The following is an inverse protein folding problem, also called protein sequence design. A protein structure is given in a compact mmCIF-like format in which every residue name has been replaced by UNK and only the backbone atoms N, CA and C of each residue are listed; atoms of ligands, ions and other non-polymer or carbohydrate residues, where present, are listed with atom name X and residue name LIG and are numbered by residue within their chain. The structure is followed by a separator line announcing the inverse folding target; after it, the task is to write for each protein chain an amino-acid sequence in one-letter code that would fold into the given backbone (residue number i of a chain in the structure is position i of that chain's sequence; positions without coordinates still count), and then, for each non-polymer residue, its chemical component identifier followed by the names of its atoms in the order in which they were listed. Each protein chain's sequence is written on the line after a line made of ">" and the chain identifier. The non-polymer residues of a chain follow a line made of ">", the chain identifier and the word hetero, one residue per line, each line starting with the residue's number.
data_IF_863520080276
#
_entry.id   IF_863520080276
#
_cell.length_a   1.000
_cell.length_b   1.000
_cell.length_c   1.000
_cell.angle_alpha   90.00
_cell.angle_beta   90.00
_cell.angle_gamma   90.00
#
_symmetry.space_group_name_H-M   'P 1'
#
loop_
_entity.id
_entity.type
_entity.pdbx_description
1 polymer ?
#
# COMPACT_ATOMS: atom_id res chain seq x y z
N UNK A 1 11.46 55.43 -25.36
CA UNK A 1 11.97 54.35 -24.75
C UNK A 1 10.73 54.07 -24.36
N UNK A 2 9.80 52.89 -24.51
CA UNK A 2 8.50 53.22 -23.77
C UNK A 2 8.63 52.09 -22.58
N UNK A 3 8.17 53.34 -21.21
CA UNK A 3 8.19 52.45 -20.03
C UNK A 3 7.00 51.42 -19.49
N UNK A 4 6.61 50.27 -19.92
CA UNK A 4 5.61 49.46 -19.46
C UNK A 4 5.36 49.87 -17.75
N UNK A 5 4.50 49.58 -17.34
CA UNK A 5 4.03 49.34 -15.58
C UNK A 5 3.06 48.68 -15.05
N UNK A 6 3.24 47.87 -14.29
CA UNK A 6 2.30 46.37 -13.70
C UNK A 6 2.50 46.35 -12.56
N UNK A 7 1.26 46.96 -12.33
CA UNK A 7 0.80 47.22 -10.71
C UNK A 7 0.88 45.33 -9.64
N UNK A 8 1.16 45.14 -8.67
CA UNK A 8 1.53 43.73 -8.43
C UNK A 8 1.19 43.75 -7.10
N UNK A 9 0.42 43.10 -6.36
CA UNK A 9 0.03 42.37 -4.84
C UNK A 9 0.62 41.56 -4.42
N UNK A 10 1.29 42.59 -3.38
CA UNK A 10 2.13 41.85 -2.48
C UNK A 10 1.40 41.34 -1.09
N UNK A 11 1.21 40.23 -1.00
CA UNK A 11 0.21 39.62 -0.05
C UNK A 11 1.66 39.52 1.25
N UNK A 12 2.42 39.53 1.53
CA UNK A 12 3.76 39.81 2.49
C UNK A 12 2.97 41.00 3.39
N UNK A 13 2.85 42.58 2.51
CA UNK A 13 2.93 43.47 3.07
C UNK A 13 1.54 44.34 2.89
N UNK A 14 1.01 43.07 2.31
CA UNK A 14 -0.58 43.71 2.08
C UNK A 14 -0.66 45.22 1.41
N UNK A 15 0.15 45.64 0.37
CA UNK A 15 0.15 46.57 -0.23
C UNK A 15 0.27 46.32 -1.95
N UNK A 16 -0.15 47.12 -2.74
CA UNK A 16 0.17 46.99 -4.16
C UNK A 16 1.54 48.40 -4.29
N UNK A 17 2.85 47.44 -5.18
CA UNK A 17 3.57 48.03 -5.82
C UNK A 17 3.84 47.92 -7.09
N UNK A 18 4.41 48.79 -7.57
CA UNK A 18 5.01 49.08 -9.05
C UNK A 18 5.86 49.31 -9.58
N UNK A 19 5.85 48.14 -10.34
CA UNK A 19 7.11 47.81 -10.75
C UNK A 19 7.10 48.23 -12.63
N UNK A 20 8.05 48.53 -13.26
CA UNK A 20 8.18 49.55 -14.92
C UNK A 20 9.56 48.65 -15.27
N UNK A 21 9.28 48.15 -16.42
CA UNK A 21 10.59 47.97 -17.27
C UNK A 21 10.54 48.60 -18.44
N UNK A 22 12.30 48.66 -18.99
CA UNK A 22 12.54 49.30 -20.11
C UNK A 22 11.86 48.17 -21.55
N UNK A 23 10.43 48.77 -22.32
CA UNK A 23 10.69 48.01 -23.28
C UNK A 23 11.33 48.36 -24.45
N UNK A 24 12.56 47.75 -25.26
CA UNK A 24 12.68 48.02 -26.68
C UNK A 24 11.84 48.05 -27.37
N UNK A 25 12.03 48.92 -28.48
CA UNK A 25 11.37 50.04 -29.50
C UNK A 25 11.10 48.97 -30.16
N UNK A 26 10.05 48.14 -31.31
CA UNK A 26 9.82 47.98 -32.65
C UNK A 26 9.16 49.04 -33.49
N UNK A 27 10.55 49.17 -34.71
CA UNK A 27 10.39 50.20 -35.21
C UNK A 27 8.69 49.88 -36.29
N UNK A 28 8.30 50.68 -36.91
CA UNK A 28 7.37 51.23 -37.85
C UNK A 28 7.65 50.32 -39.07
N UNK A 29 6.76 49.50 -39.48
CA UNK A 29 6.18 48.99 -40.84
C UNK A 29 6.02 49.97 -41.68
N UNK A 30 6.59 50.35 -42.86
CA UNK A 30 5.91 50.97 -43.94
C UNK A 30 4.94 50.39 -44.33
N UNK A 31 3.39 50.68 -44.77
CA UNK A 31 2.86 50.25 -45.83
C UNK A 31 2.64 51.01 -46.71
N UNK A 32 2.83 50.31 -48.33
CA UNK A 32 2.30 50.77 -49.21
C UNK A 32 1.98 49.39 -50.37
N UNK A 33 0.79 49.07 -50.63
CA UNK A 33 0.30 48.43 -52.03
C UNK A 33 1.66 47.61 -52.79
N UNK A 34 0.71 46.27 -53.57
CA UNK A 34 -0.59 45.97 -53.73
C UNK A 34 -0.67 44.64 -54.44
N UNK A 35 -0.96 43.77 -54.77
CA UNK A 35 -1.28 43.11 -56.05
C UNK A 35 -0.07 41.61 -55.89
N UNK A 36 -0.51 40.53 -55.78
CA UNK A 36 -0.72 39.72 -56.11
C UNK A 36 -1.39 38.16 -55.76
N UNK A 37 -2.32 38.02 -55.06
CA UNK A 37 -2.85 36.72 -55.30
C UNK A 37 -3.15 36.40 -56.37
N UNK A 38 -2.07 35.20 -56.87
CA UNK A 38 -2.25 33.99 -57.45
C UNK A 38 -1.19 33.80 -57.78
N UNK A 39 -0.93 32.18 -57.28
CA UNK A 39 0.52 31.18 -57.62
C UNK A 39 1.16 31.33 -56.60
N UNK A 40 0.60 30.31 -55.49
CA UNK A 40 1.91 29.52 -54.41
C UNK A 40 1.28 28.34 -54.34
N UNK A 41 1.66 27.35 -54.84
CA UNK A 41 0.98 25.98 -54.38
C UNK A 41 2.39 24.92 -55.25
N UNK A 42 3.52 25.20 -55.49
CA UNK A 42 5.02 24.21 -56.12
C UNK A 42 6.03 24.66 -55.37
N UNK A 43 6.31 26.07 -54.43
CA UNK A 43 7.95 26.05 -54.09
C UNK A 43 8.35 25.91 -52.82
N UNK A 44 7.39 25.64 -52.16
CA UNK A 44 8.17 25.75 -50.52
C UNK A 44 8.70 24.69 -49.63
N UNK A 45 9.41 23.77 -51.19
CA UNK A 45 10.71 22.98 -50.21
C UNK A 45 11.92 23.54 -49.79
N UNK A 46 11.89 24.76 -50.02
CA UNK A 46 13.81 25.09 -49.60
C UNK A 46 13.59 26.38 -48.87
N UNK A 47 13.59 26.33 -47.57
CA UNK A 47 14.36 27.45 -47.00
C UNK A 47 14.44 27.07 -45.17
N UNK A 48 15.56 25.77 -44.89
CA UNK A 48 15.13 25.92 -43.07
C UNK A 48 16.20 26.63 -42.74
N UNK A 49 15.84 28.16 -42.13
CA UNK A 49 16.71 28.92 -41.27
C UNK A 49 16.77 28.03 -40.29
N UNK A 50 17.30 26.92 -39.57
CA UNK A 50 17.62 26.29 -38.14
C UNK A 50 17.38 24.47 -37.90
N UNK A 51 16.60 24.15 -39.49
CA UNK A 51 16.08 22.77 -39.59
C UNK A 51 17.32 22.58 -40.07
N UNK A 52 18.42 21.81 -39.74
CA UNK A 52 19.76 20.83 -40.78
C UNK A 52 18.80 19.52 -40.44
N UNK A 53 18.02 19.24 -41.45
CA UNK A 53 17.73 18.06 -41.92
C UNK A 53 19.02 17.68 -42.70
N UNK A 54 19.88 16.99 -43.40
CA UNK A 54 20.38 16.82 -43.52
C UNK A 54 20.30 14.95 -44.35
N UNK A 55 19.62 15.10 -45.89
CA UNK A 55 19.09 14.36 -46.67
C UNK A 55 19.71 13.05 -46.56
N UNK A 56 19.45 12.52 -45.27
CA UNK A 56 19.18 10.96 -44.45
C UNK A 56 18.41 10.23 -44.80
N UNK A 57 17.68 9.75 -45.95
CA UNK A 57 16.74 9.20 -45.90
C UNK A 57 17.12 7.45 -45.44
N UNK A 58 16.29 7.49 -44.29
CA UNK A 58 16.36 6.03 -43.94
C UNK A 58 16.39 5.09 -44.89
N UNK A 59 17.48 3.66 -44.35
CA UNK A 59 17.40 2.85 -45.53
C UNK A 59 16.65 1.55 -45.18
N UNK A 60 15.54 1.36 -46.07
CA UNK A 60 14.80 0.29 -45.94
C UNK A 60 15.72 -1.10 -45.49
N UNK A 61 15.36 -2.21 -44.55
CA UNK A 61 15.83 -3.34 -44.02
C UNK A 61 15.15 -4.28 -44.93
N UNK A 62 15.20 -4.75 -45.80
CA UNK A 62 14.51 -5.92 -46.71
C UNK A 62 15.67 -7.22 -45.69
N UNK A 63 14.49 -7.83 -45.22
CA UNK A 63 15.26 -9.93 -44.85
C UNK A 63 14.95 -10.98 -45.64
N UNK A 64 15.11 -10.68 -46.98
CA UNK A 64 15.33 -11.35 -47.75
C UNK A 64 14.05 -11.97 -48.73
N UNK A 65 13.26 -11.38 -49.58
CA UNK A 65 12.84 -11.97 -50.58
C UNK A 65 12.15 -11.26 -51.53
N UNK A 66 13.03 -10.14 -52.00
CA UNK A 66 13.35 -9.38 -53.02
C UNK A 66 11.94 -8.47 -53.12
N UNK A 67 11.07 -7.72 -52.28
CA UNK A 67 10.60 -6.68 -53.03
C UNK A 67 9.75 -5.89 -51.89
N UNK A 68 10.49 -4.87 -51.44
CA UNK A 68 10.09 -4.05 -50.38
C UNK A 68 8.82 -3.59 -50.64
N UNK A 69 7.67 -3.58 -49.88
CA UNK A 69 6.06 -3.22 -49.77
C UNK A 69 6.56 -1.63 -49.37
N UNK A 70 5.56 -0.68 -49.63
CA UNK A 70 5.73 0.40 -49.41
C UNK A 70 5.22 1.19 -48.38
N UNK A 71 4.75 0.51 -47.48
CA UNK A 71 3.92 0.59 -46.17
C UNK A 71 4.68 1.06 -45.12
N UNK A 72 6.44 1.85 -45.12
CA UNK A 72 7.25 1.86 -44.04
C UNK A 72 7.68 3.23 -44.25
N UNK A 73 8.24 4.15 -43.17
CA UNK A 73 8.28 5.42 -42.48
C UNK A 73 9.64 4.85 -42.29
N UNK A 74 11.45 5.22 -42.45
CA UNK A 74 12.32 5.59 -41.85
C UNK A 74 13.11 6.93 -42.22
N UNK A 75 13.16 8.23 -40.85
CA UNK A 75 13.42 8.83 -40.78
C UNK A 75 14.72 9.44 -39.73
N UNK A 76 15.58 9.33 -40.36
CA UNK A 76 16.79 10.02 -39.52
C UNK A 76 18.07 9.00 -39.87
N UNK A 77 19.21 9.60 -39.21
CA UNK A 77 20.68 8.79 -39.58
C UNK A 77 20.61 7.67 -38.63
N UNK A 78 20.36 6.61 -39.37
CA UNK A 78 20.68 4.63 -38.80
C UNK A 78 19.13 4.38 -38.57
N UNK A 79 17.76 5.30 -39.06
CA UNK A 79 16.96 4.81 -39.06
C UNK A 79 16.27 3.22 -39.81
N UNK A 80 15.92 2.34 -39.00
CA UNK A 80 15.59 1.25 -39.77
C UNK A 80 14.07 0.85 -39.39
N UNK A 81 13.44 0.74 -41.17
CA UNK A 81 11.64 0.17 -40.51
C UNK A 81 11.43 -0.65 -41.54
N UNK A 82 10.74 -2.01 -41.25
CA UNK A 82 10.92 -3.66 -41.73
C UNK A 82 9.93 -2.86 -42.57
N UNK A 83 10.20 -3.51 -44.21
CA UNK A 83 9.67 -3.58 -45.60
C UNK A 83 8.10 -4.90 -46.04
N UNK A 84 7.87 -4.97 -44.84
CA UNK A 84 7.03 -6.30 -44.92
C UNK A 84 5.90 -6.28 -46.17
N UNK A 85 5.97 -7.32 -47.05
CA UNK A 85 5.25 -7.44 -48.64
C UNK A 85 3.89 -6.78 -48.68
N UNK A 86 3.48 -6.95 -48.05
CA UNK A 86 1.84 -6.71 -48.53
C UNK A 86 1.58 -5.22 -47.34
N UNK A 87 0.52 -4.37 -47.67
CA UNK A 87 -0.14 -3.39 -47.48
C UNK A 87 -0.46 -2.81 -45.97
N UNK A 88 -0.71 -4.19 -45.32
CA UNK A 88 -1.15 -4.83 -44.39
C UNK A 88 0.33 -4.88 -42.96
N UNK A 89 1.38 -4.17 -43.23
CA UNK A 89 2.86 -4.41 -42.56
C UNK A 89 3.68 -3.16 -42.07
N UNK A 90 2.54 -2.04 -42.35
CA UNK A 90 3.61 -0.80 -42.16
C UNK A 90 4.19 0.02 -40.76
N UNK A 91 5.49 0.14 -40.40
CA UNK A 91 6.15 -0.03 -39.97
C UNK A 91 6.70 1.41 -40.03
N UNK A 92 7.14 2.29 -38.53
CA UNK A 92 7.24 3.62 -38.58
C UNK A 92 8.63 3.74 -37.65
N UNK A 93 10.10 4.44 -38.12
CA UNK A 93 10.89 4.22 -37.44
C UNK A 93 11.37 6.01 -37.64
N UNK A 94 12.11 7.08 -36.52
CA UNK A 94 11.70 8.12 -36.91
C UNK A 94 12.71 8.29 -35.94
N UNK A 95 13.65 8.96 -35.91
CA UNK A 95 14.89 9.61 -35.03
C UNK A 95 16.03 8.79 -35.08
N UNK A 96 17.78 9.36 -34.97
CA UNK A 96 18.42 8.46 -34.82
C UNK A 96 18.76 7.53 -34.21
N UNK A 97 19.15 6.00 -35.03
CA UNK A 97 19.48 4.68 -34.57
C UNK A 97 17.69 4.11 -34.13
N UNK A 98 16.45 5.04 -34.76
CA UNK A 98 15.77 4.42 -34.37
C UNK A 98 15.21 3.17 -35.46
N UNK A 99 14.59 2.31 -34.73
CA UNK A 99 14.54 0.70 -35.36
C UNK A 99 13.35 0.10 -35.03
N UNK A 100 12.39 -0.02 -36.21
CA UNK A 100 10.77 -0.47 -36.43
C UNK A 100 10.94 -1.83 -36.90
N UNK A 101 11.11 -2.99 -36.35
CA UNK A 101 11.27 -4.42 -36.83
C UNK A 101 9.93 -4.94 -36.84
N UNK A 102 8.96 -4.72 -35.95
CA UNK A 102 7.78 -5.67 -35.81
C UNK A 102 7.17 -5.28 -36.69
N UNK A 103 5.87 -5.81 -37.29
CA UNK A 103 5.08 -6.18 -38.32
C UNK A 103 4.30 -4.65 -37.59
N UNK A 104 3.42 -3.63 -38.39
CA UNK A 104 2.92 -2.59 -37.38
C UNK A 104 3.21 -1.90 -36.37
N UNK A 105 4.84 -1.85 -36.41
CA UNK A 105 5.67 -1.48 -35.40
C UNK A 105 5.81 0.19 -35.34
N UNK A 106 6.17 1.15 -34.30
CA UNK A 106 6.57 2.15 -34.66
C UNK A 106 7.43 2.29 -33.43
N UNK A 107 8.45 3.11 -33.61
CA UNK A 107 9.88 3.49 -32.92
C UNK A 107 10.15 4.94 -33.46
N UNK A 108 9.94 5.72 -32.08
CA UNK A 108 10.09 7.46 -31.98
C UNK A 108 10.98 7.75 -31.15
N UNK A 109 12.39 8.10 -31.68
CA UNK A 109 12.79 9.27 -30.81
C UNK A 109 14.33 8.52 -31.11
N UNK A 110 15.56 8.48 -30.37
CA UNK A 110 16.99 8.27 -30.44
C UNK A 110 17.46 6.69 -29.87
N UNK A 111 17.66 5.75 -30.60
CA UNK A 111 18.31 4.65 -30.44
C UNK A 111 16.91 3.39 -29.69
N UNK A 112 16.07 4.19 -30.22
CA UNK A 112 14.47 3.10 -29.66
C UNK A 112 14.82 2.06 -30.82
N UNK A 113 13.67 1.11 -30.15
CA UNK A 113 13.94 -0.63 -30.92
C UNK A 113 12.26 -0.70 -30.39
N UNK A 114 11.33 -1.05 -31.94
CA UNK A 114 10.01 -2.13 -31.27
C UNK A 114 10.19 -3.05 -32.32
N UNK A 115 10.46 -4.27 -31.90
CA UNK A 115 10.90 -5.50 -32.47
C UNK A 115 9.32 -6.81 -32.52
N UNK A 116 9.00 -6.08 -31.41
CA UNK A 116 7.29 -7.10 -31.65
C UNK A 116 6.01 -6.41 -32.50
N UNK A 117 5.48 -7.38 -32.59
CA UNK A 117 4.09 -7.14 -33.54
C UNK A 117 3.33 -5.84 -33.02
N UNK A 118 2.84 -5.13 -33.75
CA UNK A 118 1.93 -3.85 -32.96
C UNK A 118 2.82 -3.46 -31.78
N UNK A 119 3.74 -3.33 -31.72
CA UNK A 119 4.78 -2.74 -30.34
C UNK A 119 5.11 -1.15 -30.77
N UNK A 120 4.99 -0.59 -29.71
CA UNK A 120 5.19 0.73 -29.61
C UNK A 120 6.40 0.99 -28.88
N UNK A 121 7.76 1.87 -29.28
CA UNK A 121 8.74 2.44 -28.35
C UNK A 121 8.84 3.88 -29.15
N UNK A 122 8.80 4.88 -27.63
CA UNK A 122 8.87 6.19 -27.81
C UNK A 122 10.21 6.44 -26.83
N UNK A 123 10.80 7.51 -26.81
CA UNK A 123 11.73 7.95 -26.16
C UNK A 123 13.63 7.71 -26.57
N UNK A 124 14.53 7.82 -25.33
CA UNK A 124 15.70 7.66 -25.73
C UNK A 124 16.30 6.05 -25.32
N UNK A 125 16.24 5.45 -25.88
CA UNK A 125 16.72 3.82 -25.34
C UNK A 125 15.32 3.48 -25.25
N UNK A 126 14.65 3.28 -25.52
CA UNK A 126 13.07 2.80 -25.34
C UNK A 126 13.22 1.27 -25.75
N UNK A 127 12.45 0.41 -25.47
CA UNK A 127 12.62 -1.10 -26.29
C UNK A 127 11.42 -1.66 -26.04
N UNK A 128 10.40 -2.02 -27.35
CA UNK A 128 9.55 -2.28 -27.10
C UNK A 128 9.59 -3.83 -27.76
N UNK A 129 9.66 -4.97 -26.57
CA UNK A 129 10.32 -6.39 -27.67
C UNK A 129 8.73 -7.48 -27.61
N UNK A 130 8.06 -7.43 -27.06
CA UNK A 130 6.32 -8.23 -26.69
C UNK A 130 5.68 -7.36 -28.00
N UNK A 131 4.98 -8.48 -28.06
CA UNK A 131 3.67 -8.08 -29.22
C UNK A 131 2.47 -7.34 -28.27
N UNK A 132 2.50 -6.26 -29.35
CA UNK A 132 1.37 -5.18 -29.07
C UNK A 132 1.83 -4.83 -27.49
N UNK A 133 3.09 -4.59 -27.00
CA UNK A 133 4.16 -3.90 -25.85
C UNK A 133 4.34 -2.32 -26.35
N UNK A 134 3.89 -1.72 -25.28
CA UNK A 134 4.55 -0.41 -25.58
C UNK A 134 5.18 0.20 -24.35
N UNK A 135 6.94 0.66 -24.80
CA UNK A 135 7.41 1.03 -23.92
C UNK A 135 7.58 2.57 -24.27
N UNK A 136 6.96 3.45 -23.44
CA UNK A 136 7.31 5.29 -23.54
C UNK A 136 8.40 5.76 -21.89
N UNK A 137 9.52 6.31 -22.84
CA UNK A 137 10.51 7.00 -21.57
C UNK A 137 11.67 6.96 -21.95
N UNK A 138 12.94 7.06 -21.23
CA UNK A 138 14.37 7.04 -21.36
C UNK A 138 14.37 5.85 -20.75
N UNK A 139 15.05 5.26 -21.70
CA UNK A 139 15.48 3.28 -21.47
C UNK A 139 14.68 2.78 -20.73
N UNK A 140 13.02 2.79 -21.22
CA UNK A 140 11.65 1.78 -20.83
C UNK A 140 12.29 0.72 -21.61
N UNK A 141 11.44 -0.29 -21.03
CA UNK A 141 11.61 -1.51 -21.60
C UNK A 141 10.29 -2.55 -21.52
N UNK A 142 9.84 -2.88 -22.25
CA UNK A 142 8.58 -3.67 -22.61
C UNK A 142 8.74 -5.07 -23.32
N UNK A 143 9.39 -6.03 -22.55
CA UNK A 143 9.23 -7.70 -23.40
C UNK A 143 8.07 -8.31 -23.57
N UNK A 144 7.29 -8.47 -22.20
CA UNK A 144 6.28 -9.25 -22.11
C UNK A 144 5.05 -8.55 -23.47
N UNK A 145 4.77 -10.09 -23.73
CA UNK A 145 3.37 -9.42 -24.87
C UNK A 145 2.69 -8.40 -24.12
N UNK A 146 1.64 -8.13 -25.26
CA UNK A 146 0.46 -7.10 -24.70
C UNK A 146 0.94 -6.10 -22.96
N UNK A 147 1.98 -5.92 -22.66
CA UNK A 147 2.67 -5.12 -22.00
C UNK A 147 3.03 -3.73 -22.08
N UNK A 148 3.19 -2.80 -20.67
CA UNK A 148 3.21 -1.39 -21.10
C UNK A 148 4.12 -1.60 -20.10
N UNK A 149 5.21 -0.27 -20.38
CA UNK A 149 6.37 0.32 -19.72
C UNK A 149 6.03 1.61 -19.96
N UNK A 150 5.65 2.53 -18.88
CA UNK A 150 5.83 3.65 -18.77
C UNK A 150 6.47 4.31 -18.05
N UNK A 151 7.67 5.55 -18.23
CA UNK A 151 8.73 5.63 -17.17
C UNK A 151 10.03 5.54 -17.98
N UNK A 152 10.96 6.73 -16.82
CA UNK A 152 12.72 6.42 -17.06
C UNK A 152 12.49 5.01 -16.40
N UNK A 153 13.71 4.13 -17.19
CA UNK A 153 13.71 3.01 -16.79
C UNK A 153 12.20 2.36 -15.88
N UNK A 154 11.28 2.47 -16.68
CA UNK A 154 10.25 1.78 -16.10
C UNK A 154 10.44 0.26 -17.60
N UNK A 155 10.19 -1.16 -16.52
CA UNK A 155 10.34 -2.56 -17.39
C UNK A 155 9.14 -3.07 -16.63
N UNK A 156 8.80 -3.82 -18.02
CA UNK A 156 7.63 -4.68 -17.86
C UNK A 156 8.22 -6.22 -18.61
N UNK A 157 8.64 -7.31 -17.99
CA UNK A 157 8.83 -8.63 -18.13
C UNK A 157 7.51 -9.42 -18.78
N UNK A 158 6.83 -9.08 -17.64
CA UNK A 158 5.22 -10.13 -17.67
C UNK A 158 4.26 -10.09 -18.89
N UNK A 159 3.30 -11.30 -19.36
CA UNK A 159 2.48 -10.90 -20.15
C UNK A 159 1.71 -10.12 -19.66
N UNK A 160 1.04 -9.38 -20.73
CA UNK A 160 -0.38 -8.56 -20.39
C UNK A 160 0.02 -7.43 -18.57
N UNK A 161 0.92 -6.92 -18.49
CA UNK A 161 1.13 -6.02 -17.06
C UNK A 161 1.73 -4.80 -17.41
N UNK A 162 1.48 -4.03 -16.65
CA UNK A 162 1.88 -2.46 -16.37
C UNK A 162 2.99 -2.04 -15.71
N UNK A 163 4.03 -1.56 -16.01
CA UNK A 163 4.76 -0.95 -15.06
C UNK A 163 4.14 0.77 -15.60
N UNK A 164 4.44 1.45 -14.88
CA UNK A 164 4.35 3.36 -14.51
C UNK A 164 5.25 3.95 -13.52
N UNK A 165 5.78 4.50 -14.19
CA UNK A 165 7.04 5.05 -13.10
C UNK A 165 8.42 5.15 -13.07
N UNK A 166 9.16 5.73 -12.60
CA UNK A 166 10.56 5.79 -12.87
C UNK A 166 11.15 4.41 -12.31
N UNK A 167 11.92 4.01 -12.53
CA UNK A 167 12.05 2.22 -12.26
C UNK A 167 11.53 1.47 -12.05
N UNK A 168 10.00 1.95 -12.19
CA UNK A 168 8.64 0.65 -11.88
C UNK A 168 9.17 -0.79 -12.68
N UNK A 169 9.45 -1.35 -11.64
CA UNK A 169 8.99 -3.10 -11.98
C UNK A 169 7.57 -4.06 -11.85
N UNK A 170 7.07 -4.73 -13.41
CA UNK A 170 6.05 -5.30 -13.54
C UNK A 170 6.75 -6.63 -14.01
N UNK A 171 7.13 -7.81 -13.33
CA UNK A 171 8.08 -8.61 -13.70
C UNK A 171 7.07 -9.93 -14.06
N UNK A 172 6.01 -10.16 -13.16
CA UNK A 172 4.89 -11.23 -13.25
C UNK A 172 3.91 -11.06 -14.33
N UNK A 173 3.60 -12.35 -14.57
CA UNK A 173 2.20 -12.05 -15.29
C UNK A 173 1.21 -11.27 -14.72
N UNK A 174 -0.02 -10.32 -15.71
CA UNK A 174 -0.92 -9.91 -15.23
C UNK A 174 -0.63 -9.04 -14.03
N UNK A 175 0.52 -8.13 -13.87
CA UNK A 175 0.79 -7.25 -12.80
C UNK A 175 0.89 -5.75 -13.15
N UNK A 176 0.55 -5.18 -12.38
CA UNK A 176 0.55 -3.51 -12.35
C UNK A 176 1.60 -3.68 -11.17
N UNK A 177 2.48 -2.61 -11.35
CA UNK A 177 3.25 -1.33 -10.92
C UNK A 177 3.36 0.02 -10.91
N UNK A 178 2.68 0.95 -10.42
CA UNK A 178 2.72 2.15 -10.80
C UNK A 178 3.26 2.84 -9.34
N UNK A 179 4.29 3.41 -9.48
CA UNK A 179 5.09 4.35 -8.79
C UNK A 179 6.36 4.67 -9.10
N UNK A 180 7.11 5.55 -8.49
CA UNK A 180 8.69 5.35 -8.52
C UNK A 180 9.31 3.70 -7.80
N UNK A 181 9.92 3.29 -8.78
CA UNK A 181 10.37 2.01 -7.84
C UNK A 181 9.58 1.03 -7.44
N UNK A 182 8.08 1.10 -7.48
CA UNK A 182 7.19 -0.10 -7.26
C UNK A 182 7.26 -1.14 -8.03
N UNK A 183 7.20 -2.06 -7.14
CA UNK A 183 7.49 -3.75 -7.38
C UNK A 183 6.32 -4.58 -7.70
N UNK A 184 6.12 -5.40 -8.78
CA UNK A 184 4.98 -6.42 -9.15
C UNK A 184 5.75 -7.72 -9.22
N UNK A 185 6.42 -8.32 -8.56
CA UNK A 185 7.23 -10.14 -8.98
C UNK A 185 6.84 -11.14 -9.63
N UNK A 186 5.22 -11.51 -8.73
CA UNK A 186 4.36 -12.82 -9.31
C UNK A 186 3.30 -12.46 -9.79
N UNK A 187 3.10 -13.61 -10.48
CA UNK A 187 1.33 -13.64 -10.92
C UNK A 187 0.32 -13.07 -10.37
N UNK A 188 -0.06 -11.78 -11.14
CA UNK A 188 -1.39 -11.24 -10.70
C UNK A 188 -1.06 -10.19 -9.30
N UNK A 189 0.20 -9.92 -9.14
CA UNK A 189 0.81 -8.92 -8.32
C UNK A 189 0.58 -7.26 -8.78
N UNK A 190 -0.02 -6.68 -7.59
CA UNK A 190 -0.39 -5.14 -7.65
C UNK A 190 0.83 -4.72 -6.64
N UNK A 191 1.17 -3.42 -6.99
CA UNK A 191 2.39 -2.41 -6.66
C UNK A 191 1.57 -1.36 -7.27
N UNK A 192 1.84 -0.19 -5.86
CA UNK A 192 0.47 1.01 -6.19
C UNK A 192 1.04 2.02 -5.04
N UNK A 193 2.29 2.92 -5.03
CA UNK A 193 2.94 3.73 -4.75
C UNK A 193 4.53 3.95 -4.92
N UNK A 194 5.05 4.69 -4.44
CA UNK A 194 6.64 5.17 -4.38
C UNK A 194 7.15 3.93 -3.34
N UNK A 195 8.06 3.11 -3.90
CA UNK A 195 8.72 1.96 -3.43
C UNK A 195 7.97 0.78 -2.76
N UNK A 196 6.40 1.25 -3.70
CA UNK A 196 5.74 -0.25 -3.11
C UNK A 196 5.84 -1.25 -3.37
N UNK A 197 6.23 -2.32 -2.90
CA UNK A 197 6.55 -4.14 -3.41
C UNK A 197 5.85 -5.09 -2.79
N UNK A 198 5.41 -5.97 -4.43
CA UNK A 198 4.08 -6.59 -4.53
C UNK A 198 5.37 -8.37 -4.70
N UNK A 199 5.47 -8.55 -3.84
CA UNK A 199 6.72 -10.22 -3.43
C UNK A 199 6.11 -11.11 -4.46
N UNK A 200 4.80 -11.65 -3.93
CA UNK A 200 4.20 -13.16 -4.28
C UNK A 200 3.47 -13.28 -4.81
N UNK A 201 2.51 -14.28 -5.20
CA UNK A 201 1.49 -14.38 -6.27
C UNK A 201 0.42 -13.71 -6.17
N UNK A 202 -0.87 -13.16 -6.60
CA UNK A 202 -1.94 -12.35 -5.88
C UNK A 202 -1.51 -11.40 -4.73
N UNK A 203 -0.48 -11.05 -4.30
CA UNK A 203 0.10 -9.73 -3.34
C UNK A 203 -0.77 -8.81 -3.81
N UNK A 204 -1.08 -7.72 -2.84
CA UNK A 204 -0.97 -6.48 -3.09
C UNK A 204 -0.63 -5.57 -2.08
N UNK A 205 0.36 -4.90 -2.62
CA UNK A 205 1.06 -3.35 -2.12
C UNK A 205 0.35 -1.88 -2.15
N UNK A 206 -0.40 -1.54 -1.70
CA UNK A 206 -0.88 -0.07 -1.88
C UNK A 206 -0.62 0.82 -0.58
N UNK A 207 0.39 1.75 -1.06
CA UNK A 207 0.99 2.96 -0.13
C UNK A 207 2.34 3.03 -0.36
N UNK A 208 2.79 4.11 -0.08
CA UNK A 208 4.58 4.27 -0.08
C UNK A 208 5.31 3.70 0.70
N UNK A 209 6.04 2.92 0.23
CA UNK A 209 6.93 1.76 0.71
C UNK A 209 6.18 0.54 1.27
N UNK A 210 4.69 0.07 0.72
CA UNK A 210 3.85 -0.99 1.42
C UNK A 210 4.50 -2.09 0.90
N UNK A 211 4.96 -3.15 1.73
CA UNK A 211 5.24 -4.37 1.30
C UNK A 211 4.24 -5.48 1.62
N UNK A 212 3.79 -6.30 0.62
CA UNK A 212 3.21 -7.73 0.53
C UNK A 212 4.34 -8.61 0.49
N UNK A 213 4.47 -9.52 1.17
CA UNK A 213 6.02 -10.14 1.11
C UNK A 213 5.32 -11.41 1.10
N UNK A 214 4.10 -12.09 0.82
CA UNK A 214 3.27 -13.42 1.32
C UNK A 214 2.31 -13.75 -0.31
N UNK A 215 2.21 -14.85 -0.17
CA UNK A 215 1.24 -15.10 -1.44
C UNK A 215 -0.37 -14.68 -1.05
N UNK A 216 -0.87 -13.85 -1.46
CA UNK A 216 -2.96 -13.30 -1.14
C UNK A 216 -2.15 -12.42 -0.26
N UNK A 217 -0.94 -12.06 0.41
CA UNK A 217 -0.92 -10.49 1.07
C UNK A 217 -1.33 -9.56 1.00
N UNK A 218 -2.18 -8.89 1.80
CA UNK A 218 -2.90 -7.48 1.14
C UNK A 218 -2.14 -6.36 2.40
N UNK A 219 -1.09 -5.67 1.53
CA UNK A 219 -0.38 -4.65 2.49
C UNK A 219 -1.39 -2.83 2.43
N UNK A 220 -2.06 -2.44 2.70
CA UNK A 220 -2.60 -1.49 2.50
C UNK A 220 -2.16 -0.14 3.33
N UNK A 221 -1.41 0.83 3.59
CA UNK A 221 -0.85 2.02 3.92
C UNK A 221 0.82 2.23 3.73
N UNK A 222 1.51 3.31 4.23
CA UNK A 222 2.65 3.69 4.53
C UNK A 222 3.14 2.83 5.04
N UNK A 223 4.42 2.41 4.61
CA UNK A 223 5.14 1.03 5.20
C UNK A 223 4.66 -0.15 5.86
N UNK A 224 3.05 -0.11 5.67
CA UNK A 224 2.27 -1.34 6.19
C UNK A 224 3.04 -2.57 5.17
N UNK A 225 3.02 -3.27 6.64
CA UNK A 225 3.63 -4.85 5.78
C UNK A 225 2.90 -5.89 5.95
N UNK A 226 2.42 -7.13 5.29
CA UNK A 226 2.06 -8.07 5.22
C UNK A 226 2.56 -9.30 4.40
N UNK A 227 3.35 -9.65 6.23
CA UNK A 227 3.90 -10.53 5.78
C UNK A 227 4.01 -12.39 5.51
N UNK A 228 2.88 -12.55 6.05
CA UNK A 228 2.62 -14.17 5.86
C UNK A 228 1.43 -14.94 5.20
N UNK A 229 1.39 -15.23 4.49
CA UNK A 229 0.64 -16.01 3.57
C UNK A 229 -1.25 -15.42 4.10
N UNK A 230 -2.19 -15.10 3.14
CA UNK A 230 -3.43 -14.34 3.21
C UNK A 230 -3.20 -13.75 4.42
N UNK A 231 -2.55 -12.90 4.72
CA UNK A 231 -2.47 -12.04 5.27
C UNK A 231 -2.56 -10.52 5.22
N UNK A 232 -3.38 -9.65 5.81
CA UNK A 232 -4.14 -8.49 5.76
C UNK A 232 -3.43 -7.19 6.54
N UNK A 233 -2.75 -6.44 6.06
CA UNK A 233 -2.07 -5.54 6.85
C UNK A 233 -2.61 -3.70 6.16
N UNK A 234 -3.80 -3.44 6.84
CA UNK A 234 -4.59 -1.96 6.61
C UNK A 234 -4.19 -0.96 7.67
N UNK A 235 -3.25 -0.36 7.44
CA UNK A 235 -2.88 0.95 8.08
C UNK A 235 -1.13 1.71 7.92
N UNK A 236 -1.27 2.95 8.25
CA UNK A 236 0.06 3.27 8.54
C UNK A 236 1.01 2.22 9.40
N UNK A 237 2.24 2.03 8.77
CA UNK A 237 3.45 0.89 9.80
C UNK A 237 2.32 -0.03 10.37
N UNK A 238 1.77 -0.68 9.99
CA UNK A 238 0.69 -2.14 10.55
C UNK A 238 1.55 -3.37 10.33
N UNK A 239 1.53 -4.22 10.60
CA UNK A 239 2.54 -5.50 11.01
C UNK A 239 1.54 -6.90 10.85
N UNK A 240 1.00 -7.55 9.62
CA UNK A 240 0.58 -8.70 9.99
C UNK A 240 1.80 -10.02 9.64
N UNK A 241 2.13 -10.24 10.69
CA UNK A 241 3.34 -10.69 10.98
C UNK A 241 4.11 -11.96 10.06
N UNK A 242 2.64 -13.06 10.14
CA UNK A 242 2.49 -14.17 10.23
C UNK A 242 1.25 -14.79 9.53
N UNK A 243 0.87 -15.60 8.85
CA UNK A 243 -0.31 -16.54 8.19
C UNK A 243 -1.18 -15.66 8.87
N UNK A 244 -2.05 -15.75 7.73
CA UNK A 244 -4.10 -15.66 8.50
C UNK A 244 -3.91 -14.48 9.44
N UNK A 245 -2.85 -13.64 9.56
CA UNK A 245 -2.63 -12.63 10.15
C UNK A 245 -3.51 -11.38 9.86
N UNK A 246 -4.73 -10.82 10.73
CA UNK A 246 -5.27 -9.15 9.95
C UNK A 246 -5.11 -8.06 11.38
N UNK A 247 -4.33 -7.26 10.65
CA UNK A 247 -4.03 -5.80 11.49
C UNK A 247 -4.74 -4.64 10.69
N UNK A 248 -5.95 -4.51 11.55
CA UNK A 248 -6.46 -2.74 10.86
C UNK A 248 -6.63 -2.06 11.87
N UNK A 249 -5.56 -1.01 11.56
CA UNK A 249 -5.00 0.58 12.36
C UNK A 249 -3.38 1.00 12.11
N UNK A 250 -3.43 2.00 12.38
CA UNK A 250 -1.47 2.48 12.49
C UNK A 250 -0.68 1.85 13.46
N UNK A 251 0.21 1.58 13.36
CA UNK A 251 1.16 0.81 14.17
C UNK A 251 0.56 -0.43 14.86
N UNK A 252 -0.37 -1.23 14.30
CA UNK A 252 -0.88 -2.53 14.84
C UNK A 252 -0.29 -3.25 14.71
N UNK A 253 -0.13 -4.50 15.37
CA UNK A 253 0.19 -5.44 15.05
C UNK A 253 -0.51 -7.21 15.10
N UNK A 254 -0.14 -8.46 14.56
CA UNK A 254 -1.24 -9.28 14.46
C UNK A 254 0.41 -10.19 14.36
N UNK A 255 -0.40 -11.55 14.64
CA UNK A 255 0.86 -12.41 15.05
C UNK A 255 -0.23 -14.16 14.09
N UNK A 256 0.18 -15.10 14.04
CA UNK A 256 -0.20 -16.00 13.43
C UNK A 256 -1.85 -16.08 13.72
N UNK A 257 -2.74 -16.44 13.16
CA UNK A 257 -4.21 -16.29 12.92
C UNK A 257 -4.74 -15.22 14.39
N UNK A 258 -3.98 -14.36 13.97
CA UNK A 258 -4.23 -13.44 15.06
C UNK A 258 -5.04 -12.31 14.41
N UNK A 259 -6.12 -11.18 14.89
CA UNK A 259 -6.70 -10.14 14.35
C UNK A 259 -6.60 -9.12 15.94
N UNK A 260 -5.85 -7.94 15.24
CA UNK A 260 -5.55 -6.46 16.19
C UNK A 260 -6.09 -5.57 15.15
N UNK A 261 -7.17 -4.72 15.38
CA UNK A 261 -8.00 -3.35 15.39
C UNK A 261 -7.75 -2.54 16.04
N UNK A 262 -7.47 -2.02 15.63
CA UNK A 262 -7.08 -0.35 16.16
C UNK A 262 -5.80 0.58 16.18
N UNK A 263 -5.74 1.62 16.75
CA UNK A 263 -4.52 2.11 16.49
C UNK A 263 -3.43 1.44 17.69
N UNK A 264 -2.08 1.40 16.89
CA UNK A 264 -1.37 0.45 18.21
C UNK A 264 -1.92 -0.93 18.88
N UNK A 265 -2.90 -1.52 18.43
CA UNK A 265 -3.43 -2.85 19.06
C UNK A 265 -2.51 -4.13 18.63
N UNK A 266 -2.24 -4.61 19.47
CA UNK A 266 -1.01 -5.87 19.03
C UNK A 266 -1.89 -7.24 19.67
N UNK A 267 -1.58 -7.66 18.74
CA UNK A 267 -2.59 -9.44 18.92
C UNK A 267 -1.40 -10.26 18.33
N UNK A 268 -0.16 -10.33 19.43
CA UNK A 268 0.92 -11.12 19.44
C UNK A 268 1.18 -12.80 20.15
N UNK A 269 -0.20 -13.32 20.61
CA UNK A 269 -0.59 -14.15 20.66
C UNK A 269 -1.00 -15.00 19.59
N UNK A 270 -0.23 -16.07 19.10
CA UNK A 270 -0.93 -17.33 18.44
C UNK A 270 -2.67 -17.40 18.45
N UNK A 271 -3.13 -16.95 17.37
CA UNK A 271 -4.92 -17.22 17.95
C UNK A 271 -5.50 -16.03 18.46
N UNK A 272 -5.06 -15.24 18.90
CA UNK A 272 -5.08 -13.97 19.63
C UNK A 272 -5.86 -13.05 19.01
N UNK A 273 -6.99 -12.23 19.82
CA UNK A 273 -7.69 -11.08 19.73
C UNK A 273 -7.62 -9.86 20.66
N UNK A 274 -6.70 -8.82 19.47
CA UNK A 274 -6.82 -7.62 19.95
C UNK A 274 -7.38 -5.93 19.81
N UNK A 275 -8.72 -5.92 20.15
CA UNK A 275 -9.80 -5.12 19.44
C UNK A 275 -9.40 -3.83 20.60
N UNK A 276 -9.15 -3.16 20.00
CA UNK A 276 -9.10 -1.16 20.88
C UNK A 276 -7.85 -0.42 20.71
N UNK A 277 -7.49 1.13 20.47
CA UNK A 277 -6.45 1.36 20.62
C UNK A 277 -5.31 1.02 22.38
N UNK A 278 -3.95 0.50 21.71
CA UNK A 278 -3.62 0.39 22.54
C UNK A 278 -3.87 -1.10 23.46
N UNK A 279 -4.58 -2.00 22.69
CA UNK A 279 -5.06 -3.02 23.20
C UNK A 279 -4.13 -3.87 23.28
N UNK A 280 -3.60 -5.51 24.40
CA UNK A 280 -2.14 -5.85 23.83
C UNK A 280 -2.63 -7.33 24.49
N UNK A 281 -2.96 -8.45 23.07
CA UNK A 281 -3.13 -9.53 23.56
C UNK A 281 -1.93 -10.42 23.49
N UNK A 282 -1.12 -10.90 24.38
CA UNK A 282 0.18 -11.28 23.93
C UNK A 282 0.43 -13.31 24.36
N UNK A 283 -1.07 -13.46 25.37
CA UNK A 283 -1.40 -15.05 25.24
C UNK A 283 -1.85 -15.55 23.92
N UNK A 284 -1.08 -16.67 23.89
CA UNK A 284 -2.32 -17.77 22.75
C UNK A 284 -3.55 -18.11 23.27
N UNK A 285 -4.60 -17.75 22.46
CA UNK A 285 -5.91 -17.94 21.96
C UNK A 285 -6.55 -16.57 22.77
N UNK A 286 -5.43 -15.79 23.42
CA UNK A 286 -6.10 -14.67 24.80
C UNK A 286 -6.74 -13.60 23.65
N UNK A 287 -7.79 -12.57 24.57
CA UNK A 287 -8.82 -12.22 24.11
C UNK A 287 -8.67 -10.49 24.98
N UNK A 288 -8.13 -9.58 23.95
CA UNK A 288 -8.25 -8.10 24.67
C UNK A 288 -8.77 -7.11 24.04
N UNK A 289 -10.07 -6.64 24.63
CA UNK A 289 -11.02 -5.93 24.11
C UNK A 289 -11.19 -4.98 24.82
N UNK A 290 -10.78 -3.39 24.33
CA UNK A 290 -11.09 -1.92 25.23
C UNK A 290 -9.61 -1.35 25.07
N UNK A 291 -9.67 -0.12 25.45
CA UNK A 291 -8.72 1.04 25.03
C UNK A 291 -7.62 0.47 26.28
N UNK A 292 -6.41 0.28 25.62
CA UNK A 292 -5.28 -0.28 26.91
C UNK A 292 -5.37 -1.88 27.70
N UNK A 293 -6.52 -2.12 26.71
CA UNK A 293 -6.97 -3.49 27.89
C UNK A 293 -5.61 -4.71 27.69
N UNK A 294 -4.89 -5.28 28.18
CA UNK A 294 -4.08 -6.29 28.14
C UNK A 294 -4.52 -8.00 28.67
N UNK A 295 -4.08 -8.90 27.97
CA UNK A 295 -4.50 -10.31 27.81
C UNK A 295 -3.47 -10.99 27.69
N UNK A 296 -2.29 -11.11 29.03
CA UNK A 296 -1.13 -11.48 28.79
C UNK A 296 -0.91 -13.11 28.84
N UNK A 297 -2.02 -13.82 29.32
CA UNK A 297 -1.67 -15.41 29.57
C UNK A 297 -2.32 -15.90 28.89
N UNK A 298 -2.33 -17.57 28.62
CA UNK A 298 -2.80 -18.04 27.14
C UNK A 298 -4.33 -18.44 27.79
N UNK A 299 -5.59 -18.26 26.69
CA UNK A 299 -6.77 -18.26 27.08
C UNK A 299 -6.77 -17.33 27.72
N UNK A 300 -6.63 -16.35 28.25
CA UNK A 300 -6.69 -15.32 29.27
C UNK A 300 -7.94 -14.15 28.27
N UNK A 301 -8.69 -13.26 28.82
CA UNK A 301 -9.68 -12.56 28.58
C UNK A 301 -9.93 -11.50 29.52
N UNK A 302 -9.40 -10.77 28.80
CA UNK A 302 -9.67 -8.84 29.16
C UNK A 302 -10.61 -8.14 28.11
N UNK A 303 -11.53 -7.43 28.91
CA UNK A 303 -12.54 -6.99 28.34
C UNK A 303 -13.11 -5.69 29.36
N UNK A 304 -12.73 -4.20 28.62
CA UNK A 304 -12.78 -3.23 29.11
C UNK A 304 -11.79 -2.20 29.55
N UNK A 305 -11.82 -1.10 29.43
CA UNK A 305 -10.79 -0.17 29.17
C UNK A 305 -9.64 -0.40 30.79
N UNK A 306 -8.58 -0.64 30.12
CA UNK A 306 -7.45 -0.74 31.13
C UNK A 306 -7.56 -2.42 31.74
N UNK A 307 -8.79 -3.23 31.28
CA UNK A 307 -9.27 -4.86 31.99
C UNK A 307 -7.57 -5.35 31.71
N UNK A 308 -6.57 -5.96 33.13
CA UNK A 308 -5.84 -6.79 32.82
C UNK A 308 -5.91 -8.17 33.19
N UNK A 309 -5.58 -9.30 32.22
CA UNK A 309 -5.83 -10.21 32.79
C UNK A 309 -4.32 -11.26 32.32
N UNK A 310 -3.62 -11.60 33.54
CA UNK A 310 -2.43 -11.64 33.23
C UNK A 310 -1.78 -12.99 33.56
N UNK A 311 -2.53 -13.99 33.67
CA UNK A 311 -2.08 -15.39 33.91
C UNK A 311 -2.83 -16.13 32.96
N UNK A 312 -2.93 -17.75 33.11
CA UNK A 312 -3.07 -18.55 31.83
C UNK A 312 -4.58 -18.94 32.17
N UNK A 313 -5.90 -19.33 31.69
CA UNK A 313 -7.28 -18.59 32.25
C UNK A 313 -7.88 -17.74 32.57
N UNK A 314 -7.03 -16.96 33.15
CA UNK A 314 -7.52 -15.50 33.91
C UNK A 314 -8.99 -15.05 32.86
N UNK A 315 -9.86 -14.66 33.75
CA UNK A 315 -10.66 -13.55 33.01
C UNK A 315 -11.43 -11.79 33.87
N UNK A 316 -10.73 -11.03 33.52
CA UNK A 316 -10.53 -9.63 33.52
C UNK A 316 -12.21 -9.09 32.88
N UNK A 317 -13.16 -9.00 33.46
CA UNK A 317 -14.54 -7.58 32.70
C UNK A 317 -14.51 -7.00 33.54
N UNK A 318 -14.14 -5.39 33.05
CA UNK A 318 -14.55 -4.51 33.32
C UNK A 318 -13.59 -3.03 33.79
N UNK A 319 -14.07 -2.04 33.92
CA UNK A 319 -13.02 -1.06 33.70
C UNK A 319 -11.68 -0.98 34.72
N UNK A 320 -10.52 -1.11 34.51
CA UNK A 320 -9.66 -1.44 35.24
C UNK A 320 -9.68 -2.87 36.53
N UNK A 321 -10.82 -3.58 36.07
CA UNK A 321 -10.17 -5.31 36.26
C UNK A 321 -9.35 -6.04 36.14
N UNK A 322 -8.78 -6.68 37.22
CA UNK A 322 -7.20 -7.17 37.71
C UNK A 322 -7.74 -8.54 38.22
N UNK A 323 -7.38 -9.00 37.13
CA UNK A 323 -7.53 -11.39 37.36
C UNK A 323 -5.77 -11.28 37.01
N UNK A 324 -5.05 -11.78 38.27
CA UNK A 324 -3.45 -11.41 38.21
C UNK A 324 -2.82 -13.18 38.20
N UNK A 325 -3.25 -13.85 38.96
CA UNK A 325 -2.97 -15.10 39.09
C UNK A 325 -3.74 -16.51 38.21
N UNK A 326 -3.51 -17.56 37.92
CA UNK A 326 -3.83 -18.24 37.14
C UNK A 326 -5.68 -18.88 37.44
N UNK A 327 -6.46 -19.13 36.99
CA UNK A 327 -7.49 -19.50 36.87
C UNK A 327 -8.14 -18.51 37.88
N UNK A 328 -7.77 -17.67 38.05
CA UNK A 328 -8.65 -15.95 38.98
C UNK A 328 -9.74 -15.39 37.79
N UNK A 329 -10.45 -15.23 38.50
CA UNK A 329 -11.94 -14.42 37.46
C UNK A 329 -12.55 -13.12 38.18
N UNK A 330 -12.08 -11.93 37.77
CA UNK A 330 -12.15 -10.54 38.19
C UNK A 330 -13.42 -10.01 37.38
N UNK A 331 -14.68 -9.77 37.44
CA UNK A 331 -15.61 -9.19 37.28
C UNK A 331 -15.89 -7.96 38.07
N UNK A 332 -16.31 -7.04 37.30
CA UNK A 332 -16.58 -5.60 37.76
C UNK A 332 -15.71 -4.47 37.80
N UNK A 333 -16.11 -3.29 37.51
CA UNK A 333 -14.97 -1.89 37.45
C UNK A 333 -14.22 -1.93 38.55
N UNK A 334 -12.88 -2.28 38.29
CA UNK A 334 -11.66 -2.05 39.57
C UNK A 334 -12.04 -3.19 40.61
N UNK A 335 -12.78 -4.50 39.98
CA UNK A 335 -12.67 -5.51 40.72
C UNK A 335 -11.22 -6.01 40.83
N UNK A 336 -10.83 -6.99 41.41
CA UNK A 336 -9.33 -7.50 42.19
C UNK A 336 -9.11 -9.10 42.34
N UNK A 337 -8.87 -9.77 41.62
CA UNK A 337 -9.39 -11.32 42.16
C UNK A 337 -7.23 -11.87 41.67
N UNK A 338 -6.46 -11.97 42.70
CA UNK A 338 -5.42 -11.82 43.19
C UNK A 338 -4.84 -13.61 43.40
N UNK A 339 -5.31 -14.05 44.76
CA UNK A 339 -5.53 -15.64 44.90
C UNK A 339 -5.71 -16.22 43.41
N UNK A 340 -4.86 -17.18 43.43
CA UNK A 340 -4.81 -18.62 42.62
C UNK A 340 -6.44 -18.79 42.55
N UNK A 341 -7.15 -19.57 41.24
CA UNK A 341 -8.29 -19.82 41.36
C UNK A 341 -9.29 -18.98 42.28
N UNK A 342 -9.36 -17.90 42.44
CA UNK A 342 -10.11 -16.87 42.95
C UNK A 342 -11.48 -16.11 42.30
N UNK A 343 -12.58 -15.64 42.50
CA UNK A 343 -13.62 -14.86 42.38
C UNK A 343 -13.56 -13.59 42.64
N UNK A 344 -13.54 -12.59 42.12
CA UNK A 344 -13.86 -11.24 42.83
C UNK A 344 -15.43 -10.85 41.54
N UNK A 345 -16.50 -11.03 42.36
CA UNK A 345 -17.39 -10.39 41.52
C UNK A 345 -18.53 -9.11 42.01
N UNK A 346 -18.02 -8.31 41.21
CA UNK A 346 -18.71 -6.77 42.20
C UNK A 346 -17.36 -5.26 41.67
N UNK A 347 -17.92 -3.87 41.50
CA UNK A 347 -16.91 -3.26 41.78
C UNK A 347 -16.15 -3.18 42.60
N UNK A 348 -14.94 -3.25 42.48
CA UNK A 348 -14.51 -2.88 43.58
C UNK A 348 -13.95 -4.00 44.42
N UNK A 349 -14.47 -5.04 44.20
CA UNK A 349 -14.33 -6.83 45.14
C UNK A 349 -12.78 -6.91 45.26
N UNK A 350 -12.24 -7.55 45.90
CA UNK A 350 -11.33 -8.05 46.02
C UNK A 350 -11.33 -9.67 46.56
N UNK A 351 -10.91 -10.50 45.50
CA UNK A 351 -10.25 -11.67 45.97
C UNK A 351 -8.80 -12.16 46.21
N UNK A 352 -7.95 -12.16 47.43
CA UNK A 352 -6.92 -12.16 47.83
C UNK A 352 -6.36 -13.08 48.17
N UNK A 353 -6.94 -14.33 48.80
CA UNK A 353 -6.87 -15.63 48.95
C UNK A 353 -6.78 -16.24 48.26
N UNK A 354 -6.11 -17.74 47.94
CA UNK A 354 -6.08 -18.47 46.93
C UNK A 354 -7.92 -19.59 47.43
N UNK A 355 -8.20 -19.68 46.29
CA UNK A 355 -9.55 -20.42 46.01
C UNK A 355 -10.58 -19.29 46.93
N UNK A 356 -10.48 -18.48 47.01
CA UNK A 356 -11.48 -17.55 47.74
C UNK A 356 -12.46 -17.00 46.73
N UNK A 357 -14.01 -16.34 47.52
CA UNK A 357 -14.85 -15.63 46.74
C UNK A 357 -15.37 -14.66 46.96
N UNK A 358 -14.82 -13.35 46.36
CA UNK A 358 -15.72 -12.20 46.95
C UNK A 358 -16.88 -11.67 45.94
N UNK A 359 -18.11 -11.29 46.66
CA UNK A 359 -19.23 -11.24 46.17
C UNK A 359 -19.70 -10.42 46.65
N UNK A 360 -20.45 -9.14 45.48
CA UNK A 360 -20.94 -7.73 45.69
C UNK A 360 -19.74 -6.28 45.91
N UNK A 361 -20.02 -5.55 45.69
CA UNK A 361 -19.58 -4.11 45.45
C UNK A 361 -18.63 -3.77 46.67
N UNK A 362 -16.84 -3.64 46.77
CA UNK A 362 -16.47 -3.90 47.87
C UNK A 362 -15.80 -4.64 48.79
N UNK A 363 -16.88 -6.37 48.53
CA UNK A 363 -16.41 -7.02 49.62
C UNK A 363 -14.79 -7.68 49.52
N UNK A 364 -14.77 -8.36 50.45
CA UNK A 364 -13.00 -8.57 50.71
C UNK A 364 -12.63 -9.98 51.31
N UNK A 365 -12.15 -10.80 50.20
CA UNK A 365 -12.03 -12.12 50.72
C UNK A 365 -10.47 -12.64 50.63
N UNK A 366 -9.86 -12.25 51.62
CA UNK A 366 -8.26 -12.07 51.69
C UNK A 366 -7.75 -13.59 52.53
N UNK A 367 -8.71 -14.43 53.26
CA UNK A 367 -8.28 -15.67 53.03
C UNK A 367 -8.50 -16.94 52.68
N UNK A 368 -7.49 -17.62 52.67
CA UNK A 368 -7.68 -19.01 51.49
C UNK A 368 -9.25 -19.70 51.84
N UNK A 369 -9.88 -19.92 50.25
CA UNK A 369 -11.16 -20.97 50.32
C UNK A 369 -12.29 -20.39 51.22
N UNK A 370 -12.18 -19.39 51.19
CA UNK A 370 -14.14 -18.52 52.11
C UNK A 370 -14.17 -17.70 51.02
N UNK A 371 -15.62 -17.67 50.93
CA UNK A 371 -17.19 -16.81 50.54
C UNK A 371 -16.94 -15.95 51.10
N UNK A 372 -17.01 -14.43 50.76
CA UNK A 372 -16.99 -13.15 51.59
C UNK A 372 -18.42 -12.74 50.89
N UNK A 373 -18.95 -12.35 51.11
CA UNK A 373 -20.41 -11.46 50.59
C UNK A 373 -20.13 -9.95 51.23
N UNK A 374 -18.89 -9.66 51.46
CA UNK A 374 -18.75 -7.76 52.40
C UNK A 374 -18.17 -7.61 52.73
N UNK A 375 -17.51 -7.35 53.77
CA UNK A 375 -16.19 -6.90 54.92
C UNK A 375 -16.03 -6.47 55.97
N UNK A 376 -14.54 -6.61 56.29
CA UNK A 376 -14.89 -6.11 57.80
C UNK A 376 -15.67 -4.98 58.18
N UNK A 377 -16.20 -3.62 57.28
CA UNK A 377 -16.56 -2.70 57.52
C UNK A 377 -18.15 -2.42 56.66
N UNK A 378 -18.20 -3.55 56.03
CA UNK A 378 -19.17 -3.64 55.15
C UNK A 378 -19.78 -5.01 55.08
N UNK A 379 -20.62 -5.55 56.28
CA UNK A 379 -21.53 -6.90 56.34
C UNK A 379 -22.62 -6.86 55.45
N UNK A 380 -22.85 -8.01 54.73
CA UNK A 380 -24.12 -8.01 54.65
C UNK A 380 -25.10 -9.28 54.99
N UNK A 381 -26.52 -8.87 54.72
CA UNK A 381 -27.30 -10.29 55.59
C UNK A 381 -27.51 -10.81 53.94
N UNK A 382 -27.46 -12.49 54.14
CA UNK A 382 -27.81 -13.49 52.94
C UNK A 382 -28.93 -13.81 53.67
N UNK A 383 -30.24 -13.74 52.42
CA UNK A 383 -31.67 -13.46 52.51
C UNK A 383 -32.32 -14.79 51.84
N UNK A 384 -33.51 -14.72 51.91
CA UNK A 384 -34.39 -16.08 50.87
C UNK A 384 -33.53 -17.45 50.92
N UNK A 385 -32.50 -18.21 52.11
CA UNK A 385 -31.93 -19.26 52.66
C UNK A 385 -33.43 -20.19 53.18
N UNK A 386 -33.65 -21.37 52.49
CA UNK A 386 -34.07 -22.06 53.54
C UNK A 386 -33.39 -22.87 54.25
N UNK A 387 -34.32 -23.43 54.99
CA UNK A 387 -33.62 -24.13 56.63
C UNK A 387 -32.82 -25.03 55.93
N UNK A 388 -31.71 -25.20 56.93
CA UNK A 388 -30.21 -26.11 56.60
C UNK A 388 -30.75 -27.46 57.19
N UNK A 389 -30.36 -28.46 56.30
CA UNK A 389 -30.34 -29.25 56.36
C UNK A 389 -28.98 -30.71 57.35
N UNK A 390 -28.77 -30.59 58.68
CA UNK A 390 -27.77 -30.52 59.15
C UNK A 390 -27.21 -32.14 58.97
N UNK A 391 -26.71 -32.80 58.47
CA UNK A 391 -26.21 -34.10 58.59
C UNK A 391 -25.59 -33.84 59.98
N UNK A 392 -25.60 -35.39 60.26
CA UNK A 392 -24.55 -36.05 61.66
C UNK A 392 -22.96 -35.53 61.44
N UNK A 393 -22.52 -35.50 60.22
CA UNK A 393 -21.01 -35.59 59.70
C UNK A 393 -20.68 -34.03 59.43
N UNK A 394 -22.03 -33.34 59.42
CA UNK A 394 -21.94 -31.92 59.02
C UNK A 394 -20.82 -31.23 60.22
N UNK A 395 -19.75 -30.02 59.41
CA UNK A 395 -18.25 -29.13 60.06
C UNK A 395 -19.28 -27.91 60.69
N UNK A 396 -20.61 -28.18 60.21
CA UNK A 396 -21.63 -26.64 60.73
C UNK A 396 -21.99 -26.14 62.11
N UNK A 397 -21.56 -26.98 62.39
CA UNK A 397 -21.81 -27.11 64.53
C UNK A 397 -21.03 -26.05 65.31
#
# INVERSE_FOLDING_TARGET
>A
MNKIFKVIWNPATGSYSVASETAKSRGKKSGRSKLLISALVAGGLLSSFGASADNYTGQPTDYGDGSAGDGWVAIGKGSKANTFINTSGASTALGYDAIAEGEYSSAIGSKTLASGGASMAFGVSAKALGDRSVALGASSTATGDRSMALGRYAKTNGFTSLAVGDSSLADGEKTIALGNTAKAYEIMSIALGDNANASKEYSMALGASSAASAANAIAVGRNSAAAGVDSLALGRQSLASAANAITIGAESEAAENATAVGTKAKARGKNSLALGANSDSTGEGSVALGYTAAAAGASALALGQNAQASNTNTIALGQNSSASTANAIAIGTGSSAVGSNSLALGSSSSAGGNNSVAIGASSTADEDNVVSVGSGSAQRRIVNMAAGEISTDSKEA
#
